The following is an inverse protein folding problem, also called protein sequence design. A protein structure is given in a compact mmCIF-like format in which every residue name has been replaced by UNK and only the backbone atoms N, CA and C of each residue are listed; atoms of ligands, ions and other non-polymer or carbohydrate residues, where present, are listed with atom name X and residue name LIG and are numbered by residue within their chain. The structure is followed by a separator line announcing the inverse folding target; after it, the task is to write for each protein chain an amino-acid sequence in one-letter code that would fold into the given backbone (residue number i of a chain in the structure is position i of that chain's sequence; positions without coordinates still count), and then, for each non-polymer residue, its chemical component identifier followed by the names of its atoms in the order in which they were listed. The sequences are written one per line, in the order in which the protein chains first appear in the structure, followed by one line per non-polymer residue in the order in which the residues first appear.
data_IF_816481543930
#
_entry.id   IF_816481543930
#
_cell.length_a   1.000
_cell.length_b   1.000
_cell.length_c   1.000
_cell.angle_alpha   90.00
_cell.angle_beta   90.00
_cell.angle_gamma   90.00
#
_symmetry.space_group_name_H-M   'P 1'
#
loop_
_entity.id
_entity.type
_entity.pdbx_description
1 polymer ?
#
# COMPACT_ATOMS: atom_id res chain seq x y z
N UNK A 1 3.50 -7.57 -43.20
CA UNK A 1 3.55 -7.53 -41.35
C UNK A 1 3.42 -8.64 -41.14
N UNK A 2 4.57 -9.26 -40.50
CA UNK A 2 4.69 -10.64 -39.82
C UNK A 2 3.96 -10.84 -38.28
N UNK A 3 3.19 -11.89 -38.37
CA UNK A 3 3.30 -12.48 -36.79
C UNK A 3 3.81 -12.63 -35.56
N UNK A 4 4.78 -11.70 -35.40
CA UNK A 4 4.93 -11.06 -34.70
C UNK A 4 4.44 -10.05 -33.64
N UNK A 5 3.95 -9.03 -35.08
CA UNK A 5 3.27 -7.56 -34.40
C UNK A 5 1.72 -8.13 -33.86
N UNK A 6 1.21 -9.22 -33.73
CA UNK A 6 -0.72 -10.09 -33.42
C UNK A 6 0.11 -10.51 -31.80
N UNK A 7 1.19 -10.78 -31.42
CA UNK A 7 1.52 -11.02 -30.07
C UNK A 7 1.85 -9.95 -29.10
N UNK A 8 1.63 -8.76 -29.69
CA UNK A 8 1.63 -7.48 -28.52
C UNK A 8 0.55 -6.77 -28.19
N UNK A 9 -0.67 -7.63 -28.29
CA UNK A 9 -2.27 -7.06 -27.94
C UNK A 9 -3.04 -7.59 -26.65
N UNK A 10 -2.45 -8.70 -26.15
CA UNK A 10 -2.36 -9.50 -24.85
C UNK A 10 -1.86 -9.70 -23.61
N UNK A 11 -0.35 -8.92 -23.81
CA UNK A 11 -0.37 -9.16 -22.32
C UNK A 11 -1.58 -8.33 -21.32
N UNK A 12 -2.10 -9.17 -20.68
CA UNK A 12 -3.13 -9.25 -19.51
C UNK A 12 -2.22 -8.61 -18.73
N UNK A 13 -2.74 -6.95 -18.22
CA UNK A 13 -2.24 -6.48 -17.96
C UNK A 13 -2.04 -7.14 -16.17
N UNK A 14 -1.15 -7.59 -15.38
CA UNK A 14 -1.72 -8.20 -14.25
C UNK A 14 -1.76 -7.33 -13.19
N UNK A 15 -2.89 -7.65 -12.86
CA UNK A 15 -3.60 -6.66 -11.77
C UNK A 15 -3.52 -7.10 -10.63
N UNK A 16 -2.25 -6.79 -10.02
CA UNK A 16 -1.57 -7.06 -8.39
C UNK A 16 -3.01 -6.86 -7.62
N UNK A 17 -3.52 -7.44 -6.78
CA UNK A 17 -3.99 -6.94 -5.55
C UNK A 17 -3.84 -5.72 -4.62
N UNK A 18 -2.31 -5.64 -4.77
CA UNK A 18 -1.86 -4.50 -3.72
C UNK A 18 -0.96 -4.39 -3.97
N UNK A 19 -0.32 -3.05 -3.84
CA UNK A 19 1.20 -2.87 -3.38
C UNK A 19 1.45 -2.66 -2.12
N UNK A 20 2.78 -2.90 -1.99
CA UNK A 20 3.28 -3.20 -0.45
C UNK A 20 4.11 -2.10 -0.22
N UNK A 21 4.29 -1.27 0.36
CA UNK A 21 4.98 -0.10 0.64
C UNK A 21 5.06 0.08 1.62
N UNK A 22 6.85 -0.10 2.12
CA UNK A 22 7.89 -0.21 3.44
C UNK A 22 9.04 1.16 3.57
N UNK A 23 9.16 1.48 4.69
CA UNK A 23 9.98 2.83 4.62
C UNK A 23 11.11 2.69 3.68
N UNK A 24 11.41 1.77 3.78
CA UNK A 24 12.41 1.46 2.52
C UNK A 24 12.55 2.26 1.45
N UNK A 25 10.91 1.84 0.70
CA UNK A 25 10.65 1.75 -0.47
C UNK A 25 10.00 3.41 -0.72
N UNK A 26 9.55 3.77 0.72
CA UNK A 26 8.58 5.60 0.65
C UNK A 26 9.33 6.24 1.02
N UNK A 27 10.22 6.18 2.24
CA UNK A 27 11.34 7.10 2.12
C UNK A 27 12.24 7.73 1.35
N UNK A 28 12.41 8.99 1.36
CA UNK A 28 13.90 9.44 0.64
C UNK A 28 14.63 8.51 1.22
N UNK A 29 15.52 8.01 0.22
CA UNK A 29 16.64 7.37 0.32
C UNK A 29 18.25 7.11 0.77
N UNK A 30 18.21 8.67 1.53
CA UNK A 30 19.32 9.23 2.17
C UNK A 30 18.68 9.63 3.19
N UNK A 31 17.53 8.90 3.99
CA UNK A 31 16.94 9.26 5.25
C UNK A 31 17.43 8.19 6.14
N UNK A 32 17.67 8.34 7.47
CA UNK A 32 18.38 7.64 8.62
C UNK A 32 17.05 6.13 8.45
N UNK A 33 15.97 6.71 8.41
CA UNK A 33 15.06 5.82 8.44
C UNK A 33 14.69 4.94 7.61
N UNK A 34 15.10 5.00 6.15
CA UNK A 34 15.22 4.82 4.83
C UNK A 34 15.70 3.43 4.87
N UNK A 35 16.08 2.62 5.82
CA UNK A 35 16.46 1.35 5.85
C UNK A 35 15.58 0.13 6.00
N UNK A 36 16.34 -1.29 5.49
CA UNK A 36 15.35 -2.09 5.70
C UNK A 36 15.61 -2.61 6.81
N UNK A 37 14.16 -3.45 7.05
CA UNK A 37 13.91 -3.57 8.39
C UNK A 37 13.29 -4.88 8.49
N UNK A 38 14.08 -5.98 8.73
CA UNK A 38 13.77 -7.04 8.29
C UNK A 38 12.39 -7.55 9.40
N UNK A 39 11.68 -7.04 10.01
CA UNK A 39 10.17 -7.16 10.53
C UNK A 39 9.26 -7.03 9.81
N UNK A 40 9.93 -5.92 9.01
CA UNK A 40 8.99 -4.80 7.72
C UNK A 40 8.65 -6.30 6.60
N UNK A 41 10.11 -6.83 6.24
CA UNK A 41 9.92 -7.55 5.11
C UNK A 41 9.20 -8.78 5.54
N UNK A 42 9.74 -9.49 6.69
CA UNK A 42 8.90 -11.14 7.54
C UNK A 42 7.59 -10.62 7.43
N UNK A 43 7.10 -9.84 7.35
CA UNK A 43 5.36 -8.96 7.55
C UNK A 43 4.88 -8.79 6.54
N UNK A 44 5.57 -8.35 5.14
CA UNK A 44 5.28 -8.13 4.14
C UNK A 44 4.91 -9.13 3.06
N UNK A 45 6.00 -10.27 3.64
CA UNK A 45 6.05 -12.05 3.18
C UNK A 45 4.69 -12.50 3.46
N UNK A 46 4.36 -12.10 5.06
CA UNK A 46 3.29 -12.95 5.62
C UNK A 46 1.93 -12.78 4.90
N UNK A 47 2.03 -11.18 4.68
CA UNK A 47 0.66 -10.93 4.09
C UNK A 47 0.49 -11.17 2.62
N UNK A 48 1.78 -11.32 1.93
CA UNK A 48 1.50 -12.21 0.30
C UNK A 48 1.03 -13.11 0.61
N UNK A 49 1.86 -13.96 1.56
CA UNK A 49 1.70 -15.85 1.49
C UNK A 49 -0.23 -15.92 1.81
N UNK A 50 -0.38 -15.30 2.65
CA UNK A 50 -1.85 -15.44 3.37
C UNK A 50 -2.84 -14.65 2.11
N UNK A 51 -2.92 -13.89 1.54
CA UNK A 51 -3.36 -12.89 0.38
C UNK A 51 -3.29 -14.27 -0.70
N UNK A 52 -2.19 -15.01 -1.15
CA UNK A 52 -1.99 -15.62 -2.36
C UNK A 52 -2.93 -17.12 -2.27
N UNK A 53 -2.88 -17.26 -0.36
CA UNK A 53 -3.51 -18.88 0.21
C UNK A 53 -5.11 -18.56 -0.15
N UNK A 54 -5.46 -17.22 0.43
CA UNK A 54 -6.88 -16.42 0.21
C UNK A 54 -7.51 -16.50 -1.24
N UNK A 55 -6.89 -15.40 -1.86
CA UNK A 55 -7.35 -14.92 -3.16
C UNK A 55 -6.43 -15.48 -4.04
N UNK A 56 -5.52 -16.10 -4.38
CA UNK A 56 -4.89 -16.54 -5.21
C UNK A 56 -4.53 -15.43 -6.20
N UNK A 57 -4.27 -13.87 -6.19
CA UNK A 57 -3.51 -12.72 -6.69
C UNK A 57 -2.41 -12.66 -6.56
N UNK A 58 -1.63 -12.08 -7.08
CA UNK A 58 -0.51 -11.65 -7.10
C UNK A 58 -0.20 -10.37 -6.36
N UNK A 59 0.75 -10.18 -5.71
CA UNK A 59 1.42 -8.25 -5.38
C UNK A 59 2.56 -7.91 -5.50
N UNK A 60 2.43 -6.61 -5.38
CA UNK A 60 3.79 -5.95 -5.96
C UNK A 60 4.35 -5.03 -4.86
N UNK A 61 5.54 -5.49 -4.25
CA UNK A 61 6.18 -4.72 -3.61
C UNK A 61 7.53 -4.11 -4.20
N UNK A 62 8.17 -3.02 -4.15
CA UNK A 62 9.16 -1.91 -4.48
C UNK A 62 10.20 -2.32 -3.50
N UNK A 63 11.17 -2.73 -4.31
CA UNK A 63 12.65 -3.73 -3.16
C UNK A 63 13.64 -2.26 -2.81
N UNK A 64 13.87 -1.76 -3.64
CA UNK A 64 14.58 -0.83 -3.85
C UNK A 64 14.62 0.56 -2.68
N UNK A 65 15.27 0.99 -2.29
CA UNK A 65 15.61 2.19 -1.82
C UNK A 65 14.87 3.44 -2.11
N UNK A 66 13.80 4.08 -1.67
CA UNK A 66 13.39 5.45 -2.39
C UNK A 66 12.67 5.06 -3.22
N UNK A 67 12.76 4.29 -3.94
CA UNK A 67 12.10 3.71 -5.48
C UNK A 67 10.52 4.29 -5.44
N UNK A 68 9.92 4.15 -4.52
CA UNK A 68 8.30 4.39 -4.05
C UNK A 68 8.32 6.02 -3.57
N UNK A 69 9.84 6.43 -3.39
CA UNK A 69 9.23 8.05 -2.15
C UNK A 69 8.50 9.01 -3.35
N UNK A 70 7.38 9.33 -2.48
CA UNK A 70 6.82 10.44 -3.11
C UNK A 70 7.12 11.94 -3.21
N UNK A 71 8.32 11.68 -4.55
CA UNK A 71 8.96 12.87 -4.80
C UNK A 71 7.85 14.03 -6.18
N UNK A 72 8.45 14.79 -6.71
CA UNK A 72 7.15 15.80 -7.14
C UNK A 72 6.51 15.09 -8.20
N UNK A 73 6.95 14.11 -8.79
CA UNK A 73 5.87 13.52 -9.71
C UNK A 73 5.19 12.44 -9.59
N UNK A 74 3.94 13.03 -9.10
CA UNK A 74 2.34 12.34 -8.82
C UNK A 74 1.76 10.92 -9.89
N UNK A 75 2.17 11.44 -11.29
CA UNK A 75 1.90 10.71 -12.15
C UNK A 75 2.79 9.74 -12.26
N UNK A 76 3.89 9.61 -11.69
CA UNK A 76 5.19 8.70 -12.23
C UNK A 76 5.01 7.92 -11.09
N UNK A 77 4.57 8.23 -9.37
CA UNK A 77 4.74 7.65 -8.51
C UNK A 77 3.14 6.65 -8.66
N UNK A 78 1.96 7.16 -9.21
CA UNK A 78 0.99 6.10 -9.21
C UNK A 78 1.12 5.29 -10.76
N UNK A 79 1.64 6.03 -11.31
CA UNK A 79 1.55 4.98 -12.64
C UNK A 79 2.10 3.78 -12.51
N UNK A 80 3.77 3.86 -11.74
CA UNK A 80 4.95 2.93 -11.95
C UNK A 80 3.99 1.68 -10.38
N UNK A 81 4.24 2.41 -9.00
CA UNK A 81 3.78 1.58 -8.37
C UNK A 81 2.54 1.04 -7.25
N UNK A 82 1.29 2.59 -8.35
CA UNK A 82 -0.30 1.77 -7.98
C UNK A 82 -1.34 1.37 -9.01
N UNK A 83 -1.18 1.92 -9.95
CA UNK A 83 -2.01 2.21 -10.90
C UNK A 83 -2.86 0.45 -11.40
N UNK A 84 -1.82 -0.28 -11.29
CA UNK A 84 -1.75 -1.90 -11.34
C UNK A 84 -2.44 -2.62 -10.49
N UNK A 85 -2.43 -2.04 -8.92
CA UNK A 85 -3.01 -2.50 -7.74
C UNK A 85 -4.24 -1.89 -7.51
N UNK A 86 -5.21 -3.11 -7.24
CA UNK A 86 -6.67 -2.54 -6.54
C UNK A 86 -6.07 -1.51 -4.83
N UNK A 87 -5.15 -2.08 -4.38
CA UNK A 87 -5.20 -0.99 -2.86
C UNK A 87 -3.27 -1.14 -3.04
N UNK A 88 -3.00 0.05 -1.89
CA UNK A 88 -1.88 -0.16 -1.42
C UNK A 88 -1.46 -0.44 -0.01
N UNK A 89 -0.74 -1.33 0.47
CA UNK A 89 -0.62 -1.09 1.65
C UNK A 89 0.33 -0.38 2.30
N UNK A 90 0.34 0.64 3.47
CA UNK A 90 1.69 0.87 4.04
C UNK A 90 2.22 0.33 5.03
N UNK A 91 3.27 -0.30 5.46
CA UNK A 91 3.45 -1.20 6.46
C UNK A 91 5.19 -0.69 6.95
N UNK A 92 4.67 -0.75 8.13
CA UNK A 92 5.28 0.55 9.25
C UNK A 92 5.45 0.02 9.69
N UNK A 93 6.95 -0.22 10.85
CA UNK A 93 7.32 -0.87 12.32
C UNK A 93 6.62 0.23 13.64
N UNK A 94 6.14 0.66 14.53
CA UNK A 94 5.19 1.03 15.23
C UNK A 94 6.73 1.75 16.00
N UNK A 95 7.65 1.14 16.31
CA UNK A 95 8.75 2.36 16.26
C UNK A 95 9.43 3.24 15.57
N UNK A 96 9.25 3.18 14.30
CA UNK A 96 9.47 3.72 13.57
C UNK A 96 8.26 5.08 12.87
N UNK A 97 6.73 4.48 13.72
CA UNK A 97 5.66 5.15 13.19
C UNK A 97 5.91 7.07 12.28
N UNK A 98 6.90 7.64 13.36
CA UNK A 98 7.17 9.00 12.95
C UNK A 98 7.88 9.32 11.66
N UNK A 99 8.63 8.47 10.63
CA UNK A 99 8.65 8.47 9.56
C UNK A 99 7.18 8.62 8.56
N UNK A 100 5.96 8.46 9.20
CA UNK A 100 5.26 8.97 8.32
C UNK A 100 4.83 10.49 8.77
N UNK A 101 5.18 11.40 9.43
CA UNK A 101 5.61 12.59 9.52
C UNK A 101 6.01 13.69 8.47
N UNK A 102 7.43 12.78 8.01
CA UNK A 102 8.29 13.22 7.05
C UNK A 102 7.16 13.20 5.62
N UNK A 103 6.56 12.32 5.30
CA UNK A 103 5.78 11.96 4.02
C UNK A 103 4.32 12.73 3.56
N UNK A 104 3.33 13.04 5.14
CA UNK A 104 2.62 13.30 5.55
C UNK A 104 2.37 14.31 4.25
N UNK A 105 2.94 15.72 4.16
CA UNK A 105 2.08 16.44 3.42
C UNK A 105 2.35 16.47 2.03
N UNK A 106 3.24 15.97 1.37
CA UNK A 106 3.34 15.00 0.08
C UNK A 106 2.07 14.17 -0.40
N UNK A 107 2.19 13.37 0.72
CA UNK A 107 0.97 12.41 0.41
C UNK A 107 -0.87 12.94 0.45
N UNK A 108 -0.72 13.83 1.65
CA UNK A 108 -1.72 15.00 1.32
C UNK A 108 -2.42 15.39 0.28
N UNK A 109 -1.07 15.73 -0.66
CA UNK A 109 -1.36 16.40 -1.41
C UNK A 109 -1.85 15.19 -2.64
N UNK A 110 -0.62 14.17 -2.74
CA UNK A 110 -1.69 13.21 -3.73
C UNK A 110 -2.77 12.73 -3.50
N UNK A 111 -3.56 12.28 -2.27
CA UNK A 111 -4.69 12.20 -1.62
C UNK A 111 -5.58 13.32 -2.03
N UNK A 112 -5.33 14.38 -2.46
CA UNK A 112 -6.33 15.21 -2.81
C UNK A 112 -6.58 15.45 -4.34
N UNK A 113 -5.36 15.03 -5.01
CA UNK A 113 -5.09 14.60 -6.70
C UNK A 113 -5.85 13.82 -6.86
N UNK A 114 -5.91 12.76 -6.23
CA UNK A 114 -6.14 11.40 -6.65
C UNK A 114 -7.33 10.90 -5.31
N UNK A 115 -8.02 11.26 -5.09
CA UNK A 115 -8.84 10.93 -4.06
C UNK A 115 -9.29 9.80 -3.59
N UNK A 116 -9.57 9.20 -5.10
CA UNK A 116 -9.97 7.52 -5.08
C UNK A 116 -8.99 6.23 -4.39
N UNK A 117 -7.76 7.39 -3.85
CA UNK A 117 -6.67 6.47 -3.34
C UNK A 117 -6.81 6.47 -1.59
N UNK A 118 -8.15 7.19 -1.68
CA UNK A 118 -7.83 7.48 0.18
C UNK A 118 -8.94 6.39 0.60
N UNK A 119 -9.46 5.86 -0.14
CA UNK A 119 -10.12 4.70 -0.03
C UNK A 119 -9.25 3.41 0.05
N UNK A 120 -8.43 3.19 -1.01
CA UNK A 120 -7.44 2.07 -1.56
C UNK A 120 -6.68 2.07 -0.61
N UNK A 121 -5.49 3.08 0.08
CA UNK A 121 -4.76 3.17 0.81
C UNK A 121 -5.26 2.36 2.05
N UNK A 122 -4.67 1.55 2.65
CA UNK A 122 -4.59 0.53 3.90
C UNK A 122 -3.15 0.77 4.98
N UNK A 123 -3.37 1.61 6.10
CA UNK A 123 -1.74 1.58 7.10
C UNK A 123 -1.81 0.48 8.24
N UNK A 124 -0.52 -0.61 7.82
CA UNK A 124 -0.51 -1.64 8.94
C UNK A 124 0.90 -1.06 9.76
N UNK A 125 0.33 -0.96 11.32
CA UNK A 125 1.51 -1.02 12.46
C UNK A 125 2.16 -2.53 12.50
N UNK A 126 3.19 -2.53 13.12
CA UNK A 126 3.67 -3.83 13.41
C UNK A 126 4.20 -3.29 14.81
N UNK A 127 3.56 -3.24 15.72
CA UNK A 127 3.44 -2.88 17.25
C UNK A 127 2.95 -1.55 17.44
N UNK A 128 2.51 -1.06 18.47
CA UNK A 128 2.15 0.31 18.60
C UNK A 128 2.78 1.36 17.61
N UNK A 129 2.10 2.42 17.31
CA UNK A 129 2.98 3.45 16.27
C UNK A 129 3.43 4.25 18.12
N UNK A 130 4.56 5.34 17.89
CA UNK A 130 4.93 6.00 18.84
C UNK A 130 5.72 6.69 17.79
N UNK A 131 5.76 8.15 18.62
CA UNK A 131 6.78 9.44 18.09
C UNK A 131 5.81 10.14 17.23
N UNK A 132 5.00 10.16 16.34
CA UNK A 132 4.35 10.48 15.50
C UNK A 132 3.60 12.03 16.14
N UNK A 133 3.97 12.92 15.55
CA UNK A 133 3.47 14.40 16.01
C UNK A 133 2.26 14.85 14.65
N UNK A 134 2.17 14.39 13.47
CA UNK A 134 2.00 15.32 12.10
C UNK A 134 0.83 14.75 11.81
N UNK A 135 1.02 13.20 11.35
CA UNK A 135 0.63 12.19 10.99
C UNK A 135 -0.14 11.89 10.97
N UNK A 136 -2.15 11.90 10.60
CA UNK A 136 -2.91 11.59 10.90
C UNK A 136 -3.60 10.43 10.37
N UNK A 137 -4.19 9.04 10.96
CA UNK A 137 -4.08 8.20 9.94
C UNK A 137 -5.45 8.35 9.06
N UNK A 138 -6.65 9.39 9.75
CA UNK A 138 -7.97 9.50 8.99
C UNK A 138 -7.70 9.91 7.75
N UNK A 139 -6.66 10.91 7.26
CA UNK A 139 -6.54 11.14 5.83
C UNK A 139 -6.85 9.83 5.17
N UNK A 140 -6.93 8.15 4.91
CA UNK A 140 -7.16 7.28 4.91
C UNK A 140 -8.51 6.90 5.62
N UNK A 141 -9.42 6.42 4.41
CA UNK A 141 -11.33 5.98 5.00
C UNK A 141 -10.98 4.76 5.76
N UNK A 142 -10.15 3.94 5.68
CA UNK A 142 -9.66 2.32 6.61
C UNK A 142 -8.85 2.51 7.56
N UNK A 143 -9.32 2.42 8.75
CA UNK A 143 -8.75 2.72 10.34
C UNK A 143 -7.47 1.67 10.17
N UNK A 144 -6.16 2.60 10.86
CA UNK A 144 -5.20 1.55 10.54
C UNK A 144 -5.03 -0.12 11.61
N UNK A 145 -4.61 -1.05 10.87
CA UNK A 145 -4.63 -2.51 11.51
C UNK A 145 -3.07 -2.50 12.76
N UNK A 146 -3.47 -2.43 13.75
CA UNK A 146 -2.00 -2.42 14.41
C UNK A 146 -2.15 -3.74 14.64
N UNK A 147 -1.01 -4.46 14.09
CA UNK A 147 -0.47 -6.14 14.58
C UNK A 147 0.86 -6.17 15.62
N UNK A 148 0.91 -7.28 15.98
CA UNK A 148 1.81 -7.66 16.82
C UNK A 148 3.49 -7.27 16.61
N UNK A 149 4.20 -6.81 17.62
CA UNK A 149 5.63 -6.40 17.06
C UNK A 149 6.63 -7.97 17.05
N UNK A 150 5.89 -9.28 17.46
CA UNK A 150 6.15 -10.35 18.00
C UNK A 150 5.84 -11.18 16.78
N UNK A 151 6.64 -11.33 15.82
CA UNK A 151 6.56 -12.11 14.55
C UNK A 151 5.64 -13.73 14.85
N UNK A 152 6.31 -14.48 15.69
CA UNK A 152 5.62 -15.53 16.30
C UNK A 152 4.34 -15.61 16.94
N UNK A 153 3.79 -14.48 16.77
CA UNK A 153 2.21 -14.29 17.41
C UNK A 153 1.15 -13.57 15.94
N UNK A 154 1.72 -13.77 15.00
CA UNK A 154 1.02 -12.95 13.52
C UNK A 154 -0.02 -13.59 12.98
N UNK A 155 -0.15 -15.60 13.02
CA UNK A 155 -1.00 -15.98 12.74
C UNK A 155 -2.05 -16.54 13.56
N UNK A 156 -1.66 -16.45 14.90
CA UNK A 156 -3.11 -16.14 16.03
C UNK A 156 -3.68 -15.09 16.20
N UNK A 157 -3.32 -14.16 15.56
CA UNK A 157 -4.53 -12.56 14.99
C UNK A 157 -5.34 -12.55 13.64
N UNK A 158 -6.36 -13.46 14.14
CA UNK A 158 -7.16 -13.73 13.37
C UNK A 158 -8.49 -12.37 13.30
N UNK A 159 -8.57 -12.14 14.05
CA UNK A 159 -9.96 -10.66 13.79
C UNK A 159 -8.76 -9.78 13.25
N UNK A 160 -7.53 -9.28 13.12
CA UNK A 160 -6.53 -8.87 12.36
C UNK A 160 -6.43 -9.02 10.70
N UNK A 161 -6.24 -10.24 10.82
CA UNK A 161 -6.23 -11.12 9.47
C UNK A 161 -7.80 -11.13 8.55
N UNK A 162 -8.95 -11.17 9.74
CA UNK A 162 -9.90 -10.74 9.36
C UNK A 162 -10.43 -9.40 8.39
N UNK A 163 -10.08 -8.99 9.19
CA UNK A 163 -10.32 -7.60 9.07
C UNK A 163 -9.49 -6.79 7.73
N UNK A 164 -8.31 -7.23 7.57
CA UNK A 164 -7.72 -7.16 6.00
C UNK A 164 -7.84 -8.04 5.10
N UNK A 165 -8.13 -9.14 4.89
CA UNK A 165 -9.00 -10.28 4.37
C UNK A 165 -10.27 -9.25 3.67
N UNK A 166 -11.33 -9.05 4.91
CA UNK A 166 -12.25 -8.71 4.54
C UNK A 166 -12.31 -7.50 3.57
N UNK A 167 -11.44 -6.61 3.59
CA UNK A 167 -11.19 -5.46 3.25
C UNK A 167 -10.71 -5.99 1.94
N UNK A 168 -9.66 -6.55 1.67
CA UNK A 168 -9.20 -7.35 0.43
C UNK A 168 -9.97 -7.67 -0.87
N UNK A 169 -11.44 -8.85 0.50
CA UNK A 169 -12.25 -9.03 -0.33
C UNK A 169 -13.24 -8.23 -1.34
N UNK A 170 -13.17 -7.26 -0.49
CA UNK A 170 -14.68 -6.63 -1.39
C UNK A 170 -13.84 -5.99 -2.46
N UNK A 171 -14.73 -5.99 -3.64
CA UNK A 171 -14.05 -5.67 -4.83
C UNK A 171 -14.32 -4.20 -4.63
N UNK A 172 -13.03 -3.47 -4.91
CA UNK A 172 -12.83 -2.09 -5.16
C UNK A 172 -13.59 -2.16 -6.22
N UNK A 173 -14.90 -2.00 -7.45
CA UNK A 173 -15.24 -1.67 -8.35
C UNK A 173 -15.29 0.28 -8.46
N UNK A 174 -14.67 -0.08 -9.42
CA UNK A 174 -14.52 1.36 -9.94
C UNK A 174 -15.59 2.09 -10.49
N UNK A 175 -16.77 2.21 -9.30
CA UNK A 175 -18.19 2.68 -9.46
C UNK A 175 -18.04 3.99 -9.70
N UNK A 176 -17.22 5.05 -10.03
CA UNK A 176 -17.26 6.15 -10.29
C UNK A 176 -18.95 6.40 -11.25
N UNK A 177 -20.11 5.85 -11.05
CA UNK A 177 -21.28 6.29 -11.57
C UNK A 177 -21.49 7.86 -10.76
N UNK A 178 -20.76 9.01 -11.83
CA UNK A 178 -20.85 10.48 -11.75
C UNK A 178 -22.24 10.40 -12.36
N UNK A 179 -23.84 10.23 -12.04
CA UNK A 179 -24.79 10.43 -12.41
C UNK A 179 -25.27 12.27 -11.85
N UNK A 180 -24.81 12.60 -12.47
CA UNK A 180 -25.03 14.12 -12.63
C UNK A 180 -26.19 13.90 -13.04
N UNK A 181 -27.58 13.98 -11.51
CA UNK A 181 -29.07 14.52 -11.90
C UNK A 181 -28.81 15.99 -12.09
N UNK A 182 -29.09 16.04 -13.37
CA UNK A 182 -29.39 17.40 -13.25
C UNK A 182 -31.23 17.48 -13.16
N UNK A 183 -31.30 18.68 -12.21
CA UNK A 183 -32.99 19.58 -12.15
C UNK A 183 -32.80 20.89 -12.48
#
# INVERSE_FOLDING_TARGET
MTEIERADKTMNKTLFKFTILTPLAFLPPDHLEAYDCPVTERFAKAVADRVWEDLHRPIFTPSTAGEAFINSDFDIFENRFLKNSEYAILVVPGQQAVCLDLVYGRLLVFLTLRSTWRTRFILIYIGDPVGQKLFEPSIFQTEPLVFSASPDVWDTETEKWDKLLGILRSKFSSHTDFRLVFR
#
